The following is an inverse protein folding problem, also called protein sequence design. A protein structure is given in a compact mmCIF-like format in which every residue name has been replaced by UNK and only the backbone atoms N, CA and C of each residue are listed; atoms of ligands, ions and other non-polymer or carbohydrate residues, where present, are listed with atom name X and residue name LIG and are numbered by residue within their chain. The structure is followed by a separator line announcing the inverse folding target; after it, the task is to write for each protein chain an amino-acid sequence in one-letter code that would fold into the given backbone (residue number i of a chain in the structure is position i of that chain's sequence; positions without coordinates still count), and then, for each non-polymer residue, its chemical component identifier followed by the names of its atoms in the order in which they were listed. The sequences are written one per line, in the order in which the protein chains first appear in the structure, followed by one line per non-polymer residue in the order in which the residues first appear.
data_IF_827982830368
#
_entry.id   IF_827982830368
#
_cell.length_a   1.000
_cell.length_b   1.000
_cell.length_c   1.000
_cell.angle_alpha   90.00
_cell.angle_beta   90.00
_cell.angle_gamma   90.00
#
_symmetry.space_group_name_H-M   'P 1'
#
loop_
_entity.id
_entity.type
_entity.pdbx_description
1 polymer ?
#
# COMPACT_ATOMS: atom_id res chain seq x y z
N UNK A 1 25.40 13.82 -26.68
CA UNK A 1 25.10 13.90 -25.81
C UNK A 1 25.84 13.08 -25.03
N UNK A 2 27.36 13.80 -24.78
CA UNK A 2 27.92 12.64 -23.42
C UNK A 2 27.06 12.62 -22.17
N UNK A 3 27.33 11.24 -22.06
CA UNK A 3 26.24 10.58 -21.67
C UNK A 3 26.53 11.02 -19.89
N UNK A 4 25.87 11.05 -18.55
CA UNK A 4 26.04 10.52 -17.40
C UNK A 4 27.24 9.85 -17.26
N UNK A 5 28.20 10.31 -16.53
CA UNK A 5 29.65 9.15 -16.14
C UNK A 5 29.29 8.56 -15.33
N UNK A 6 29.59 7.31 -14.44
CA UNK A 6 29.13 6.67 -13.72
C UNK A 6 29.12 7.16 -11.87
N UNK A 7 29.69 8.74 -11.52
CA UNK A 7 29.70 8.95 -10.82
C UNK A 7 28.37 9.66 -10.66
N UNK A 8 27.67 9.99 -11.79
CA UNK A 8 26.78 11.48 -11.54
C UNK A 8 25.11 10.33 -11.44
N UNK A 9 25.47 9.24 -11.52
CA UNK A 9 24.37 7.93 -11.53
C UNK A 9 23.65 8.44 -9.82
N UNK A 10 22.56 8.82 -9.65
CA UNK A 10 21.77 8.87 -8.45
C UNK A 10 21.17 7.24 -8.26
N UNK A 11 20.77 6.34 -9.42
CA UNK A 11 19.90 5.37 -8.92
C UNK A 11 21.08 4.59 -8.57
N UNK A 12 20.77 3.64 -7.70
CA UNK A 12 21.71 2.71 -6.77
C UNK A 12 21.49 1.48 -8.09
N UNK A 13 22.88 0.84 -8.45
CA UNK A 13 23.04 -0.38 -9.39
C UNK A 13 23.70 -1.34 -8.41
N UNK A 14 23.78 -2.91 -9.00
CA UNK A 14 24.54 -3.84 -8.83
C UNK A 14 23.16 -4.58 -7.74
N UNK A 15 21.80 -4.59 -7.78
CA UNK A 15 21.66 -5.49 -7.08
C UNK A 15 21.17 -6.88 -7.40
N UNK A 16 22.20 -7.71 -8.30
CA UNK A 16 22.11 -9.00 -8.82
C UNK A 16 21.13 -9.44 -9.43
N UNK A 17 20.71 -10.63 -8.75
CA UNK A 17 19.24 -11.40 -9.86
C UNK A 17 17.99 -10.70 -9.35
N UNK A 18 17.89 -9.43 -8.21
CA UNK A 18 16.60 -8.91 -8.18
C UNK A 18 15.65 -8.23 -9.01
N UNK A 19 14.77 -8.09 -9.14
CA UNK A 19 14.18 -7.02 -10.37
C UNK A 19 13.97 -5.63 -9.70
N UNK A 20 14.41 -4.73 -10.44
CA UNK A 20 14.17 -3.32 -9.44
C UNK A 20 12.94 -2.24 -10.32
N UNK A 21 12.30 -3.09 -11.14
CA UNK A 21 11.00 -2.93 -11.56
C UNK A 21 9.86 -3.93 -12.17
N UNK A 22 8.92 -4.11 -11.71
CA UNK A 22 8.12 -5.12 -12.24
C UNK A 22 6.43 -4.26 -12.35
N UNK A 23 5.64 -4.92 -13.18
CA UNK A 23 4.34 -4.76 -13.59
C UNK A 23 3.78 -5.92 -13.57
N UNK A 24 2.23 -6.10 -12.72
CA UNK A 24 1.50 -6.69 -13.09
C UNK A 24 -0.06 -6.41 -13.89
N UNK A 25 -0.42 -6.74 -14.62
CA UNK A 25 -1.80 -6.90 -15.25
C UNK A 25 -2.96 -7.69 -14.52
N UNK A 26 -3.66 -7.43 -14.15
CA UNK A 26 -5.04 -7.92 -13.31
C UNK A 26 -5.82 -8.30 -13.91
N UNK A 27 -6.84 -8.96 -13.89
CA UNK A 27 -8.54 -8.85 -14.03
C UNK A 27 -9.13 -9.72 -13.08
N UNK A 28 -10.26 -8.97 -12.89
CA UNK A 28 -11.35 -9.08 -11.68
C UNK A 28 -12.19 -10.02 -12.35
N UNK A 29 -13.43 -10.95 -11.16
CA UNK A 29 -14.40 -11.49 -11.76
C UNK A 29 -15.57 -11.01 -12.40
N UNK A 30 -15.73 -9.70 -11.64
CA UNK A 30 -16.65 -8.49 -11.97
C UNK A 30 -16.33 -7.74 -13.74
N UNK A 31 -15.13 -8.27 -14.28
CA UNK A 31 -14.78 -8.14 -15.72
C UNK A 31 -14.09 -6.25 -15.56
N UNK A 32 -13.62 -6.27 -14.47
CA UNK A 32 -13.08 -4.98 -14.16
C UNK A 32 -11.48 -5.24 -14.39
N UNK A 33 -10.49 -4.58 -14.62
CA UNK A 33 -8.82 -4.80 -14.32
C UNK A 33 -7.94 -3.39 -13.84
N UNK A 34 -6.95 -4.28 -13.50
CA UNK A 34 -5.95 -3.02 -12.29
C UNK A 34 -4.76 -3.18 -13.27
N UNK A 35 -3.78 -2.74 -13.57
CA UNK A 35 -2.18 -2.45 -13.27
C UNK A 35 -1.22 -2.08 -12.13
N UNK A 36 -1.31 -3.00 -11.54
CA UNK A 36 -0.10 -2.65 -10.53
C UNK A 36 1.55 -2.32 -11.23
N UNK A 37 2.16 -1.43 -10.97
CA UNK A 37 3.35 -1.50 -11.41
C UNK A 37 4.48 -1.03 -9.62
N UNK A 38 5.58 -0.73 -9.99
CA UNK A 38 6.29 -0.40 -8.69
C UNK A 38 7.93 -0.62 -9.34
N UNK A 39 9.00 0.48 -8.81
CA UNK A 39 10.34 0.54 -9.35
C UNK A 39 10.79 1.22 -8.16
N UNK A 40 12.47 1.08 -7.87
CA UNK A 40 13.55 1.39 -7.03
C UNK A 40 14.25 2.55 -7.95
N UNK A 41 14.18 2.13 -8.94
CA UNK A 41 14.95 3.08 -10.00
C UNK A 41 14.55 4.22 -10.37
N UNK A 42 13.59 5.18 -9.98
CA UNK A 42 12.86 5.72 -9.94
C UNK A 42 13.36 7.54 -9.39
N UNK A 43 13.86 8.48 -9.65
CA UNK A 43 14.41 9.80 -9.04
C UNK A 43 13.06 10.34 -8.95
N UNK A 44 13.09 11.32 -7.30
CA UNK A 44 12.25 12.61 -6.95
C UNK A 44 11.12 12.64 -5.97
N UNK A 45 11.74 11.20 -5.27
CA UNK A 45 10.91 10.99 -4.31
C UNK A 45 10.00 9.65 -4.09
N UNK A 46 9.40 9.04 -3.14
CA UNK A 46 8.43 8.42 -2.88
C UNK A 46 7.06 8.72 -3.68
N UNK A 47 6.62 7.86 -4.92
CA UNK A 47 5.35 8.05 -5.72
C UNK A 47 4.86 6.82 -5.75
N UNK A 48 3.26 7.06 -5.17
CA UNK A 48 2.05 6.35 -4.85
C UNK A 48 1.00 6.90 -5.44
N UNK A 49 0.57 5.99 -5.74
CA UNK A 49 -0.80 6.52 -6.50
C UNK A 49 -1.71 5.57 -6.98
N UNK A 50 -3.38 6.09 -7.04
CA UNK A 50 -4.35 5.24 -7.81
C UNK A 50 -4.97 5.70 -8.72
N UNK A 51 -5.25 5.68 -9.90
CA UNK A 51 -6.11 5.90 -10.52
C UNK A 51 -7.53 5.19 -10.87
N UNK A 52 -8.35 5.50 -10.88
CA UNK A 52 -9.72 4.72 -10.68
C UNK A 52 -10.80 5.42 -11.97
N UNK A 53 -10.86 4.39 -13.01
CA UNK A 53 -11.53 4.37 -14.29
C UNK A 53 -13.31 4.16 -14.38
N UNK A 54 -13.87 4.48 -14.03
CA UNK A 54 -15.36 4.11 -14.11
C UNK A 54 -16.21 5.10 -15.59
N UNK A 55 -17.01 4.44 -15.92
CA UNK A 55 -18.31 4.66 -16.98
C UNK A 55 -18.67 6.07 -16.88
N UNK A 56 -18.57 6.48 -15.66
CA UNK A 56 -19.14 7.77 -15.44
C UNK A 56 -18.38 9.02 -14.65
N UNK A 57 -17.18 8.36 -14.04
CA UNK A 57 -16.27 9.32 -13.63
C UNK A 57 -14.29 8.91 -13.68
N UNK A 58 -13.90 9.67 -13.34
CA UNK A 58 -12.36 9.11 -13.57
C UNK A 58 -11.93 10.01 -11.83
N UNK A 59 -11.37 8.87 -11.24
CA UNK A 59 -10.54 9.46 -9.69
C UNK A 59 -9.26 9.62 -9.57
N UNK A 60 -8.43 10.48 -9.37
CA UNK A 60 -6.85 10.22 -9.21
C UNK A 60 -6.56 10.53 -7.58
N UNK A 61 -5.82 9.57 -7.31
CA UNK A 61 -5.77 9.95 -5.92
C UNK A 61 -3.96 10.09 -5.65
N UNK A 62 -3.28 10.97 -5.16
CA UNK A 62 -1.88 10.97 -4.98
C UNK A 62 -1.79 10.40 -3.83
N UNK A 63 -1.04 9.55 -2.99
CA UNK A 63 -0.52 8.96 -1.78
C UNK A 63 0.50 9.85 -1.45
N UNK A 64 1.45 9.38 -2.13
CA UNK A 64 2.54 10.27 -2.10
C UNK A 64 3.22 10.49 -3.53
N UNK A 65 3.54 11.81 -3.90
CA UNK A 65 3.82 13.08 -3.25
C UNK A 65 1.68 13.71 -3.43
N UNK A 66 1.91 14.30 -1.71
CA UNK A 66 0.68 15.26 -1.58
C UNK A 66 0.63 16.40 -1.69
N UNK A 67 -0.29 17.49 -1.83
CA UNK A 67 -0.13 18.57 -1.63
C UNK A 67 -0.31 19.46 -0.29
N UNK A 68 -0.38 18.53 0.56
CA UNK A 68 -0.55 19.51 1.97
C UNK A 68 0.49 20.41 2.48
N UNK A 69 1.53 20.27 2.14
CA UNK A 69 2.71 21.45 2.17
C UNK A 69 3.29 21.63 1.00
N UNK A 70 3.73 22.46 0.11
CA UNK A 70 4.59 23.14 -0.66
C UNK A 70 5.68 23.97 0.18
N UNK A 71 6.99 23.72 -0.29
CA UNK A 71 7.90 24.49 -0.24
C UNK A 71 8.99 24.80 -1.28
N UNK A 72 9.63 25.97 -1.24
CA UNK A 72 10.57 26.26 -2.24
C UNK A 72 12.01 26.88 -1.23
N UNK A 73 12.80 26.33 -1.41
CA UNK A 73 14.22 26.59 -1.41
C UNK A 73 15.04 27.02 -2.53
N UNK A 74 15.80 28.23 -2.50
CA UNK A 74 16.70 28.32 -3.71
C UNK A 74 18.26 27.35 -3.95
N UNK A 75 18.19 26.44 -2.83
CA UNK A 75 19.66 25.59 -3.00
C UNK A 75 19.00 24.25 -1.83
N UNK A 76 19.38 23.29 -1.82
CA UNK A 76 18.98 22.30 -0.95
C UNK A 76 19.79 22.09 0.15
N UNK A 77 20.44 23.54 1.18
CA UNK A 77 20.78 23.63 2.42
C UNK A 77 19.70 23.97 3.05
N UNK A 78 19.00 25.21 2.87
CA UNK A 78 17.63 25.50 3.29
C UNK A 78 17.03 25.20 4.01
N UNK A 79 17.00 23.84 4.42
CA UNK A 79 16.06 22.81 5.28
C UNK A 79 17.08 22.16 6.06
N UNK A 80 18.82 22.18 5.70
CA UNK A 80 19.90 21.46 6.49
C UNK A 80 19.31 19.43 6.23
N UNK A 81 18.85 18.78 7.73
CA UNK A 81 18.67 17.87 7.34
C UNK A 81 17.54 17.70 7.59
N UNK A 82 16.55 18.29 7.57
CA UNK A 82 15.02 18.43 7.81
C UNK A 82 14.74 17.54 7.27
N UNK A 83 13.29 16.66 7.57
CA UNK A 83 12.91 15.40 6.54
C UNK A 83 11.77 15.73 5.85
N UNK A 84 11.97 15.91 4.38
CA UNK A 84 11.29 16.28 3.61
C UNK A 84 10.18 15.36 2.83
N UNK A 85 10.41 14.44 2.28
CA UNK A 85 9.72 13.37 1.64
C UNK A 85 10.69 11.89 1.82
N UNK A 86 10.34 10.84 1.73
CA UNK A 86 10.90 9.49 1.31
C UNK A 86 11.94 9.53 0.41
N UNK A 87 13.11 8.85 -0.27
CA UNK A 87 13.43 9.18 -1.02
C UNK A 87 13.82 10.03 -2.32
N UNK A 88 13.99 11.50 -1.37
CA UNK A 88 14.09 12.45 -2.21
C UNK A 88 15.28 13.14 -2.05
N UNK A 89 16.19 13.25 -2.92
CA UNK A 89 17.82 13.71 -3.34
C UNK A 89 18.28 15.05 -3.01
N UNK A 90 17.30 15.99 -2.85
CA UNK A 90 17.54 17.49 -2.89
C UNK A 90 16.15 18.21 -2.38
N UNK A 91 16.66 19.00 -1.36
CA UNK A 91 15.17 20.25 -0.75
C UNK A 91 15.54 20.79 -1.64
N UNK A 92 16.16 21.18 -2.38
CA UNK A 92 15.98 22.75 -3.95
C UNK A 92 14.85 22.44 -4.95
N UNK A 93 14.15 23.99 -4.89
CA UNK A 93 12.93 23.79 -5.97
C UNK A 93 11.80 23.71 -5.08
N UNK A 94 10.72 23.47 -6.04
CA UNK A 94 9.71 22.80 -5.20
C UNK A 94 9.53 21.74 -4.73
N UNK A 95 8.58 21.62 -3.70
CA UNK A 95 9.24 20.72 -3.17
C UNK A 95 7.79 20.42 -2.35
N UNK A 96 7.31 19.23 -2.22
CA UNK A 96 6.07 18.65 -1.03
C UNK A 96 6.47 18.11 0.19
N UNK A 97 6.91 18.83 1.47
CA UNK A 97 7.46 18.36 2.43
C UNK A 97 6.42 17.25 3.18
N UNK A 98 6.50 16.34 4.22
CA UNK A 98 5.62 15.20 4.49
C UNK A 98 5.90 15.79 6.01
N UNK A 99 4.66 16.40 6.41
CA UNK A 99 5.01 16.75 7.95
C UNK A 99 4.71 15.76 9.31
N UNK A 100 3.45 14.64 8.59
CA UNK A 100 3.35 13.70 9.74
C UNK A 100 2.95 12.57 7.83
N UNK A 101 4.03 11.89 8.10
CA UNK A 101 4.13 11.44 7.37
C UNK A 101 3.49 9.56 7.21
N UNK A 102 3.24 8.92 8.64
CA UNK A 102 2.90 8.17 9.00
C UNK A 102 1.43 8.38 9.29
N UNK A 103 0.26 9.83 9.20
CA UNK A 103 -0.81 10.16 9.01
C UNK A 103 -0.75 9.76 7.70
N UNK A 104 -0.10 10.26 6.47
CA UNK A 104 -0.58 10.82 5.64
C UNK A 104 -0.74 8.99 4.57
N UNK A 105 0.44 8.34 4.88
CA UNK A 105 0.67 7.01 4.39
C UNK A 105 -0.24 6.09 4.96
N UNK A 106 -1.28 6.35 6.09
CA UNK A 106 -2.05 5.61 6.41
C UNK A 106 -1.63 4.47 7.77
N UNK A 107 -0.48 4.46 7.97
CA UNK A 107 0.42 3.88 8.97
C UNK A 107 -0.12 4.39 10.14
N UNK A 108 -0.67 5.87 10.93
CA UNK A 108 -0.97 5.69 11.96
C UNK A 108 -2.54 5.38 12.19
N UNK A 109 -3.19 5.30 10.93
CA UNK A 109 -4.68 4.83 10.45
C UNK A 109 -5.00 3.46 11.08
N UNK A 110 -3.61 2.56 10.29
CA UNK A 110 -3.81 1.20 10.81
C UNK A 110 -3.38 0.62 11.68
N UNK A 111 -2.49 1.13 12.76
CA UNK A 111 -2.29 0.88 13.86
C UNK A 111 -3.47 1.29 14.85
N UNK A 112 -3.88 2.58 14.87
CA UNK A 112 -5.37 2.66 15.53
C UNK A 112 -6.50 1.51 15.04
N UNK A 113 -6.82 1.29 13.98
CA UNK A 113 -7.98 0.57 13.58
C UNK A 113 -7.28 -1.19 14.16
N UNK A 114 -5.85 -1.19 14.03
CA UNK A 114 -5.85 -2.52 14.71
C UNK A 114 -5.82 -2.44 16.18
N UNK A 115 -5.71 -1.68 16.95
CA UNK A 115 -6.03 -1.73 18.55
C UNK A 115 -7.32 -1.48 19.01
N UNK A 116 -8.18 -0.87 17.90
CA UNK A 116 -9.48 -0.68 18.82
C UNK A 116 -10.23 -2.06 18.15
N UNK A 117 -9.83 -2.94 17.25
CA UNK A 117 -10.23 -3.95 16.67
C UNK A 117 -9.97 -5.14 17.66
N UNK A 118 -8.70 -5.22 18.06
CA UNK A 118 -8.62 -6.26 19.17
C UNK A 118 -9.60 -5.58 20.81
N UNK A 119 -9.17 -4.49 20.98
CA UNK A 119 -10.18 -3.76 21.97
C UNK A 119 -11.86 -4.44 21.75
N UNK A 120 -12.50 -4.18 21.28
CA UNK A 120 -13.70 -4.41 20.42
C UNK A 120 -14.43 -5.41 20.05
N UNK A 121 -13.13 -6.86 19.92
CA UNK A 121 -13.55 -8.00 19.48
C UNK A 121 -14.09 -8.28 18.22
N UNK A 122 -13.70 -7.03 17.12
CA UNK A 122 -14.18 -7.25 16.15
C UNK A 122 -13.14 -7.57 15.30
N UNK A 123 -13.32 -8.40 13.63
CA UNK A 123 -12.45 -8.72 13.08
C UNK A 123 -12.07 -7.65 12.40
N UNK A 124 -10.91 -8.00 12.05
CA UNK A 124 -9.84 -6.73 11.03
C UNK A 124 -10.44 -6.86 9.43
N UNK A 125 -10.89 -5.27 8.84
CA UNK A 125 -10.78 -5.46 7.43
C UNK A 125 -9.86 -6.26 6.52
N UNK A 126 -9.01 -6.04 7.10
CA UNK A 126 -7.97 -6.42 6.30
C UNK A 126 -6.64 -7.46 7.15
N UNK A 127 -7.60 -9.08 6.57
CA UNK A 127 -6.54 -10.03 7.52
C UNK A 127 -5.84 -10.71 7.12
N UNK A 128 -5.57 -11.60 7.47
CA UNK A 128 -4.07 -12.68 6.98
C UNK A 128 -4.80 -13.14 5.87
N UNK A 129 -6.08 -13.93 5.63
CA UNK A 129 -7.16 -14.24 4.57
C UNK A 129 -6.62 -13.38 3.02
N UNK A 130 -6.76 -12.03 3.62
CA UNK A 130 -6.70 -10.83 2.22
C UNK A 130 -5.12 -11.14 1.98
N UNK A 131 -4.03 -11.22 3.06
CA UNK A 131 -2.71 -10.77 3.06
C UNK A 131 -2.18 -12.31 2.11
N UNK A 132 -2.95 -13.74 2.27
CA UNK A 132 -2.31 -14.44 1.83
C UNK A 132 -2.66 -14.39 0.01
N UNK A 133 -4.27 -13.76 -0.03
CA UNK A 133 -4.50 -13.43 -1.81
C UNK A 133 -3.45 -12.90 -2.39
N UNK A 134 -3.26 -11.44 -1.85
CA UNK A 134 -1.91 -10.52 -2.03
C UNK A 134 -1.14 -10.96 -2.83
N UNK A 135 -0.86 -12.00 -1.69
CA UNK A 135 0.75 -13.18 -1.82
C UNK A 135 0.81 -14.06 -2.93
N UNK A 136 -0.51 -14.41 -3.04
CA UNK A 136 -0.58 -15.89 -4.73
C UNK A 136 -0.85 -14.53 -5.46
N UNK A 137 -1.39 -13.28 -5.49
CA UNK A 137 -1.19 -12.74 -6.87
C UNK A 137 0.37 -12.31 -7.56
N UNK A 138 1.01 -11.37 -6.40
CA UNK A 138 2.54 -11.61 -6.70
C UNK A 138 3.39 -12.87 -7.22
N UNK A 139 2.94 -14.07 -6.51
CA UNK A 139 3.42 -15.29 -6.57
C UNK A 139 3.08 -15.34 -8.41
N UNK A 140 1.79 -15.13 -8.46
CA UNK A 140 1.17 -15.77 -9.98
C UNK A 140 1.78 -14.95 -10.98
N UNK A 141 2.59 -13.16 -10.99
CA UNK A 141 2.93 -12.32 -11.97
C UNK A 141 4.71 -12.94 -11.76
N UNK A 142 5.13 -13.64 -10.73
CA UNK A 142 6.30 -14.03 -11.31
C UNK A 142 6.70 -15.43 -11.86
N UNK A 143 6.07 -16.36 -12.01
CA UNK A 143 4.83 -17.45 -12.73
C UNK A 143 4.85 -16.54 -13.93
N UNK A 144 4.24 -15.82 -14.40
CA UNK A 144 3.52 -15.33 -15.53
C UNK A 144 5.11 -14.44 -16.51
N UNK A 145 5.65 -14.15 -15.75
CA UNK A 145 7.02 -13.23 -16.21
C UNK A 145 7.47 -14.43 -16.25
N UNK A 146 8.04 -15.94 -15.82
CA UNK A 146 8.94 -16.68 -16.16
C UNK A 146 8.69 -17.31 -17.55
N UNK A 147 7.14 -18.07 -17.73
CA UNK A 147 6.71 -18.69 -18.29
C UNK A 147 5.84 -18.03 -19.66
N UNK A 148 6.15 -16.64 -19.73
CA UNK A 148 5.97 -15.57 -20.87
C UNK A 148 4.29 -16.25 -21.02
N UNK A 149 3.18 -16.67 -20.20
CA UNK A 149 2.38 -16.67 -20.72
C UNK A 149 1.09 -16.29 -19.08
N UNK A 150 -0.39 -16.48 -19.09
CA UNK A 150 -0.99 -16.29 -17.96
C UNK A 150 -0.83 -17.39 -17.61
N UNK A 151 -0.90 -17.35 -15.68
CA UNK A 151 -0.42 -18.98 -15.16
C UNK A 151 -1.95 -19.23 -15.36
N UNK A 152 -1.79 -20.83 -16.59
CA UNK A 152 -3.19 -22.06 -16.19
C UNK A 152 -2.87 -22.78 -15.65
N UNK A 153 -3.48 -22.71 -14.47
CA UNK A 153 -3.09 -23.31 -13.00
C UNK A 153 -5.53 -23.98 -12.48
N UNK A 154 -5.29 -24.67 -11.52
CA UNK A 154 -6.84 -25.09 -11.16
C UNK A 154 -6.67 -24.04 -9.96
N UNK A 155 -7.61 -23.30 -10.28
CA UNK A 155 -7.81 -21.99 -8.86
C UNK A 155 -8.36 -20.90 -9.13
N UNK A 156 -8.81 -20.50 -10.40
CA UNK A 156 -9.40 -19.11 -10.54
C UNK A 156 -10.02 -19.38 -11.50
N UNK A 157 -11.38 -19.95 -11.59
CA UNK A 157 -11.87 -20.07 -11.88
C UNK A 157 -13.25 -19.58 -11.19
N UNK A 158 -14.42 -19.12 -11.45
CA UNK A 158 -15.90 -18.61 -11.19
C UNK A 158 -16.66 -19.48 -10.22
N UNK A 159 -17.68 -18.36 -9.94
CA UNK A 159 -18.80 -18.67 -9.58
C UNK A 159 -19.62 -17.24 -9.06
N UNK A 160 -20.70 -17.15 -9.98
CA UNK A 160 -22.17 -16.05 -9.01
C UNK A 160 -21.95 -15.53 -8.88
N UNK A 161 -22.91 -14.65 -9.40
CA UNK A 161 -23.31 -13.53 -9.92
C UNK A 161 -24.77 -12.87 -8.47
N UNK A 162 -24.35 -11.61 -8.13
CA UNK A 162 -25.60 -11.20 -7.69
C UNK A 162 -26.25 -9.39 -8.40
N UNK A 163 -26.77 -9.50 -8.80
CA UNK A 163 -27.00 -7.83 -9.43
C UNK A 163 -28.17 -7.25 -8.39
N UNK A 164 -27.93 -6.43 -7.92
CA UNK A 164 -28.73 -5.40 -6.86
C UNK A 164 -28.69 -4.54 -7.93
N UNK A 165 -29.52 -3.44 -8.42
CA UNK A 165 -29.53 -1.93 -8.59
C UNK A 165 -30.58 -1.26 -7.77
N UNK A 166 -29.87 -0.25 -7.05
CA UNK A 166 -30.30 0.92 -7.19
C UNK A 166 -29.55 2.16 -6.44
N UNK A 167 -28.59 3.36 -7.28
CA UNK A 167 -28.85 4.66 -7.09
C UNK A 167 -28.21 5.40 -5.62
N UNK A 168 -27.96 4.32 -4.40
CA UNK A 168 -27.22 4.93 -3.97
C UNK A 168 -25.49 4.29 -3.76
N UNK A 169 -24.22 5.17 -3.35
CA UNK A 169 -23.11 4.58 -3.85
C UNK A 169 -22.67 2.96 -3.63
N UNK A 170 -22.53 2.18 -4.26
CA UNK A 170 -23.00 0.91 -4.05
C UNK A 170 -21.75 0.16 -3.36
N UNK A 171 -22.15 -0.77 -2.55
CA UNK A 171 -20.57 -1.36 -1.75
C UNK A 171 -20.47 -2.53 -3.07
N UNK A 172 -19.03 -2.09 -3.59
CA UNK A 172 -18.33 -3.36 -4.47
C UNK A 172 -17.38 -4.19 -3.73
N UNK A 173 -18.14 -5.40 -3.51
CA UNK A 173 -17.67 -6.29 -3.31
C UNK A 173 -16.35 -7.41 -4.28
N UNK A 174 -15.21 -7.09 -4.07
CA UNK A 174 -14.46 -8.10 -4.28
C UNK A 174 -14.14 -9.76 -3.69
N UNK A 175 -14.48 -10.29 -4.95
CA UNK A 175 -14.91 -11.50 -4.21
C UNK A 175 -14.00 -12.30 -5.21
N UNK A 176 -13.65 -13.81 -4.09
CA UNK A 176 -12.98 -15.03 -4.43
C UNK A 176 -13.86 -16.11 -4.33
N UNK A 177 -14.06 -16.56 -5.28
CA UNK A 177 -14.52 -18.08 -5.38
C UNK A 177 -16.31 -17.64 -4.42
N UNK A 178 -16.85 -16.70 -4.78
CA UNK A 178 -18.05 -16.75 -4.29
C UNK A 178 -18.16 -16.10 -2.82
N UNK A 179 -16.82 -16.52 -2.20
CA UNK A 179 -16.51 -15.36 -0.96
C UNK A 179 -15.87 -14.10 -1.02
N UNK A 180 -16.78 -12.84 -0.19
CA UNK A 180 -16.37 -11.57 -0.31
C UNK A 180 -14.76 -11.98 0.35
N UNK A 181 -14.09 -11.21 -0.49
CA UNK A 181 -12.34 -10.82 -0.14
C UNK A 181 -12.38 -9.42 0.47
N UNK A 182 -12.86 -9.10 -0.91
CA UNK A 182 -12.55 -7.42 0.20
C UNK A 182 -13.89 -6.58 -0.42
N UNK A 183 -13.94 -5.16 0.54
CA UNK A 183 -15.36 -4.69 -0.13
C UNK A 183 -14.54 -3.45 -0.21
N UNK A 184 -15.20 -2.75 -1.40
CA UNK A 184 -14.93 -1.18 -1.76
C UNK A 184 -16.51 -0.47 -1.37
N UNK A 185 -16.46 0.13 0.34
CA UNK A 185 -18.00 0.60 0.47
C UNK A 185 -17.65 1.99 0.00
N UNK A 186 -19.11 2.64 0.00
CA UNK A 186 -19.00 4.21 0.17
C UNK A 186 -18.37 4.83 1.52
N UNK A 187 -17.56 5.48 1.34
CA UNK A 187 -16.90 5.68 2.55
C UNK A 187 -17.65 7.15 3.05
N UNK A 188 -18.45 6.43 4.53
CA UNK A 188 -19.30 6.76 5.35
C UNK A 188 -18.40 7.80 6.08
N UNK A 189 -19.10 9.12 5.42
CA UNK A 189 -18.24 10.56 6.62
C UNK A 189 -17.91 9.93 7.55
N UNK A 190 -16.62 9.80 8.06
CA UNK A 190 -15.75 8.88 9.01
C UNK A 190 -16.47 10.06 10.57
N UNK A 191 -17.19 9.37 11.59
CA UNK A 191 -17.42 9.64 12.99
C UNK A 191 -16.03 10.53 13.27
N UNK A 192 -16.20 11.97 14.03
CA UNK A 192 -15.43 13.16 13.96
C UNK A 192 -14.19 12.25 14.82
N UNK A 193 -12.77 11.92 14.23
CA UNK A 193 -11.81 11.11 14.71
C UNK A 193 -11.68 11.75 16.13
N UNK A 194 -11.58 10.78 16.97
CA UNK A 194 -11.47 10.74 18.13
C UNK A 194 -9.86 10.88 18.80
N UNK A 195 -9.22 11.56 19.01
CA UNK A 195 -8.04 11.53 19.49
C UNK A 195 -8.06 10.62 20.70
N UNK A 196 -6.66 9.94 21.36
CA UNK A 196 -7.03 9.33 22.39
C UNK A 196 -7.94 8.58 23.03
N UNK A 197 -8.90 7.91 21.94
CA UNK A 197 -9.47 6.69 22.20
C UNK A 197 -9.16 5.06 22.67
N UNK A 198 -7.84 5.54 23.24
CA UNK A 198 -7.35 4.24 23.82
C UNK A 198 -6.36 4.38 25.20
N UNK A 199 -6.86 5.57 25.29
CA UNK A 199 -5.82 6.46 26.23
C UNK A 199 -6.50 5.84 27.95
N UNK A 200 -5.86 5.49 28.29
CA UNK A 200 -6.07 4.39 29.76
C UNK A 200 -6.96 2.94 29.13
N UNK A 201 -7.32 2.89 27.96
CA UNK A 201 -7.78 1.41 27.94
C UNK A 201 -6.73 0.20 27.47
N UNK A 202 -5.65 0.85 27.06
CA UNK A 202 -4.10 -0.46 26.49
C UNK A 202 -3.12 -0.08 27.73
N UNK A 203 -3.15 -1.23 28.70
CA UNK A 203 -1.86 -1.08 29.65
C UNK A 203 -0.87 -1.90 29.04
N UNK A 204 -0.07 -1.61 28.36
CA UNK A 204 1.35 -1.84 27.96
C UNK A 204 2.32 -2.56 28.92
N UNK A 205 2.67 -3.80 29.31
CA UNK A 205 2.79 -4.18 30.38
C UNK A 205 4.77 -3.83 29.86
N UNK A 206 5.73 -3.87 30.91
CA UNK A 206 7.22 -3.18 30.85
C UNK A 206 7.84 -3.97 29.18
N UNK A 207 6.97 -5.36 29.74
CA UNK A 207 7.77 -6.46 28.74
C UNK A 207 7.70 -6.57 27.08
N UNK A 208 6.56 -5.68 27.20
CA UNK A 208 5.97 -5.68 26.11
C UNK A 208 7.43 -5.26 24.52
N UNK A 209 8.52 -5.02 25.04
CA UNK A 209 9.56 -4.63 24.05
C UNK A 209 10.35 -5.78 24.61
N UNK A 210 11.11 -6.49 25.38
CA UNK A 210 11.44 -7.87 25.56
C UNK A 210 11.17 -8.75 24.37
N UNK A 211 12.34 -9.40 24.53
CA UNK A 211 12.24 -10.41 23.57
C UNK A 211 11.31 -11.30 23.36
N UNK A 212 10.59 -12.08 22.45
CA UNK A 212 9.64 -12.95 22.74
C UNK A 212 10.25 -13.88 22.79
N UNK A 213 9.15 -14.96 23.96
CA UNK A 213 9.55 -16.27 24.46
C UNK A 213 10.40 -16.78 23.17
N UNK A 214 10.70 -18.19 23.93
CA UNK A 214 12.04 -19.05 22.65
C UNK A 214 11.22 -19.67 22.23
N UNK A 215 10.43 -20.54 23.04
CA UNK A 215 8.35 -20.85 21.98
C UNK A 215 7.98 -20.31 20.85
N UNK A 216 7.77 -19.31 21.36
CA UNK A 216 7.27 -18.19 20.45
C UNK A 216 7.74 -18.08 19.30
N UNK A 217 9.19 -17.51 19.35
CA UNK A 217 10.31 -17.29 18.43
C UNK A 217 10.64 -18.30 17.59
N UNK A 218 10.60 -19.66 17.96
CA UNK A 218 10.42 -21.07 17.57
C UNK A 218 8.96 -21.20 16.66
N UNK A 219 8.12 -20.97 16.83
CA UNK A 219 6.75 -20.93 16.14
C UNK A 219 7.22 -20.15 15.05
N UNK A 220 7.48 -18.58 14.76
CA UNK A 220 7.60 -17.82 13.99
C UNK A 220 8.96 -18.12 12.91
N UNK A 221 9.89 -18.24 13.49
CA UNK A 221 11.18 -18.85 12.65
C UNK A 221 10.85 -20.12 11.94
N UNK A 222 10.23 -21.15 12.40
CA UNK A 222 9.81 -22.35 11.54
C UNK A 222 10.33 -23.53 12.05
N UNK A 223 9.49 -24.81 12.41
CA UNK A 223 9.41 -26.09 12.32
C UNK A 223 9.14 -26.15 10.57
#
# INVERSE_FOLDING_TARGET
VDGLSKGELRIAGGWGEVENWGTAVIGFDDGSRAVAWGGDHVLGGMESGLDLFASNCRLRLSLSPNDMLRAYAPDGGVFDDAYIMEKIDSGAGWTTPMPDEDWTSGQLGMCQAFAANLLDGVAAESDGELGLEVVRVLYSAYVSATEGRKPGGPGMRNAGRAAGADGAGEDVVIARGGAPVARLVPCKPAARRQPDVLNGKIKVPDSFFDPLPEDELAAWEGG
#
